data_IF_207892379628
#
_entry.id   IF_207892379628
#
_cell.length_a   1.000
_cell.length_b   1.000
_cell.length_c   1.000
_cell.angle_alpha   90.00
_cell.angle_beta   90.00
_cell.angle_gamma   90.00
#
_symmetry.space_group_name_H-M   'P 1'
#
loop_
_entity.id
_entity.type
_entity.pdbx_description
1 polymer ?
#
# COMPACT_ATOMS: atom_id res chain seq x y z
N UNK A 1 11.85 5.21 -0.76
CA UNK A 1 11.05 4.63 -0.16
C UNK A 1 11.64 3.65 1.12
N UNK A 2 11.31 4.88 2.21
CA UNK A 2 12.00 5.44 3.96
C UNK A 2 12.50 3.61 4.29
N UNK A 3 13.20 2.64 4.18
CA UNK A 3 13.72 1.45 4.76
C UNK A 3 14.13 2.00 6.42
N UNK A 4 13.98 3.02 6.98
CA UNK A 4 14.85 3.39 8.02
C UNK A 4 14.19 2.24 9.11
N UNK A 5 14.91 1.45 9.72
CA UNK A 5 15.15 1.03 10.93
C UNK A 5 14.05 2.03 11.91
N UNK A 6 13.13 1.61 12.02
CA UNK A 6 11.84 2.19 12.64
C UNK A 6 12.20 1.11 13.84
N UNK A 7 12.88 1.47 14.92
CA UNK A 7 12.49 1.39 16.73
C UNK A 7 11.30 0.88 16.74
N UNK A 8 11.22 -0.04 17.72
CA UNK A 8 9.11 -0.47 17.89
C UNK A 8 8.57 1.12 18.21
N UNK A 9 8.81 2.30 19.20
CA UNK A 9 8.08 3.42 19.14
C UNK A 9 8.22 3.76 18.21
N UNK A 10 8.92 4.52 17.36
CA UNK A 10 8.78 4.94 16.52
C UNK A 10 7.80 4.61 15.32
N UNK A 11 8.46 3.28 14.75
CA UNK A 11 6.90 2.39 14.25
C UNK A 11 5.56 2.48 14.97
N UNK A 12 4.95 2.43 15.85
CA UNK A 12 3.62 2.93 16.51
C UNK A 12 3.84 3.83 16.54
N UNK A 13 4.29 5.01 16.66
CA UNK A 13 3.70 6.65 16.64
C UNK A 13 3.43 6.65 15.02
N UNK A 14 4.15 5.84 14.23
CA UNK A 14 4.18 6.19 12.42
C UNK A 14 2.48 6.49 12.48
N UNK A 15 2.14 4.06 12.51
CA UNK A 15 1.18 3.64 12.94
C UNK A 15 -0.35 4.04 12.97
N UNK A 16 0.30 4.78 14.60
CA UNK A 16 -0.58 5.70 15.67
C UNK A 16 -1.47 6.51 15.03
N UNK A 17 -0.48 7.52 14.25
CA UNK A 17 -0.77 8.72 13.55
C UNK A 17 -2.33 8.61 13.18
N UNK A 18 -2.72 10.04 12.71
CA UNK A 18 -3.99 9.67 12.07
C UNK A 18 -4.04 9.93 10.29
N UNK A 19 -2.71 9.55 10.24
CA UNK A 19 -2.74 9.73 8.49
C UNK A 19 -2.67 7.90 8.30
N UNK A 20 -2.89 7.55 6.79
CA UNK A 20 -2.99 6.24 6.41
C UNK A 20 -2.02 5.45 6.35
N UNK A 21 -1.57 4.67 6.68
CA UNK A 21 0.01 3.75 6.60
C UNK A 21 -0.42 2.49 6.02
N UNK A 22 0.18 2.01 5.02
CA UNK A 22 0.55 0.74 4.02
C UNK A 22 1.22 -0.17 4.45
N UNK A 23 1.16 -0.84 5.25
CA UNK A 23 2.26 -2.22 5.63
C UNK A 23 2.51 -3.09 4.92
N UNK A 24 3.56 -3.47 3.83
CA UNK A 24 3.56 -4.56 3.35
C UNK A 24 4.72 -5.60 3.91
N UNK A 25 3.98 -6.83 4.75
CA UNK A 25 4.50 -7.63 5.65
C UNK A 25 5.36 -8.80 4.62
N UNK A 26 6.48 -9.03 4.07
CA UNK A 26 7.25 -9.53 3.45
C UNK A 26 8.59 -10.51 4.25
N UNK A 27 8.84 -11.67 3.29
CA UNK A 27 9.80 -12.51 3.33
C UNK A 27 10.73 -12.44 2.17
N UNK A 28 12.05 -12.92 2.37
CA UNK A 28 13.04 -13.51 1.38
C UNK A 28 13.17 -14.65 0.69
N UNK A 29 12.33 -15.28 1.72
CA UNK A 29 12.00 -16.74 1.00
C UNK A 29 10.84 -17.14 0.30
N UNK A 30 9.71 -15.73 -0.03
CA UNK A 30 8.43 -15.87 -0.75
C UNK A 30 8.94 -15.44 -1.87
N UNK A 31 8.81 -16.78 -2.90
CA UNK A 31 8.92 -15.97 -4.49
C UNK A 31 7.70 -15.19 -4.45
N UNK A 32 6.78 -15.22 -4.50
CA UNK A 32 5.37 -14.20 -4.91
C UNK A 32 5.77 -12.91 -4.55
N UNK A 33 6.46 -12.72 -2.89
CA UNK A 33 6.67 -11.36 -2.65
C UNK A 33 7.83 -10.66 -3.81
N UNK A 34 8.12 -10.87 -4.47
CA UNK A 34 9.60 -10.13 -5.20
C UNK A 34 8.52 -9.85 -6.49
N UNK A 35 7.71 -10.32 -6.69
CA UNK A 35 6.95 -10.18 -7.65
C UNK A 35 5.80 -8.90 -7.39
N UNK A 36 5.55 -9.04 -6.23
CA UNK A 36 4.62 -7.67 -5.68
C UNK A 36 6.15 -6.38 -4.81
N UNK A 37 7.20 -6.39 -4.33
CA UNK A 37 7.58 -5.38 -4.43
C UNK A 37 7.95 -4.35 -5.32
N UNK A 38 8.12 -4.55 -6.64
CA UNK A 38 7.86 -3.28 -7.73
C UNK A 38 6.55 -2.44 -7.55
N UNK A 39 5.81 -3.54 -7.64
CA UNK A 39 3.92 -3.05 -7.19
C UNK A 39 4.17 -2.13 -6.06
N UNK A 40 4.60 -2.30 -4.90
CA UNK A 40 4.61 -1.67 -3.90
C UNK A 40 5.40 -0.69 -3.83
N UNK A 41 6.48 -0.46 -4.64
CA UNK A 41 7.28 0.97 -4.99
C UNK A 41 6.23 1.71 -5.85
N UNK A 42 5.76 1.19 -6.90
CA UNK A 42 5.24 2.51 -7.58
C UNK A 42 4.14 2.64 -6.97
N UNK A 43 3.63 1.90 -6.38
CA UNK A 43 2.10 2.38 -5.19
C UNK A 43 2.72 3.80 -4.50
N UNK A 44 3.95 3.22 -3.43
CA UNK A 44 4.40 4.40 -2.98
C UNK A 44 4.58 5.59 -3.30
N UNK A 45 5.19 5.90 -4.78
CA UNK A 45 5.45 6.81 -5.15
C UNK A 45 4.12 7.54 -5.74
N UNK A 46 3.29 7.10 -6.15
CA UNK A 46 1.61 7.47 -6.57
C UNK A 46 1.04 8.24 -5.54
N UNK A 47 1.55 7.29 -4.60
CA UNK A 47 0.48 8.19 -3.03
C UNK A 47 1.54 8.78 -2.50
N UNK A 48 2.44 9.05 -2.83
CA UNK A 48 3.04 9.99 -1.69
C UNK A 48 2.72 11.65 -1.14
N UNK A 49 2.75 11.18 0.10
CA UNK A 49 2.16 12.50 1.26
C UNK A 49 0.53 12.53 1.12
N UNK A 50 0.26 11.29 0.78
CA UNK A 50 -1.51 10.99 1.12
C UNK A 50 -1.50 9.70 1.73
N UNK A 51 -0.50 9.05 1.43
CA UNK A 51 -0.49 7.62 2.25
C UNK A 51 1.25 7.23 2.70
N UNK A 52 1.46 6.45 3.74
CA UNK A 52 2.87 6.29 3.82
C UNK A 52 3.14 4.68 3.56
N UNK A 53 3.89 4.15 3.14
CA UNK A 53 4.54 3.35 2.89
C UNK A 53 5.62 2.49 3.68
N UNK A 54 5.02 1.11 4.42
CA UNK A 54 6.10 0.94 4.91
C UNK A 54 6.48 -0.70 4.81
N UNK A 55 7.64 -1.04 4.37
CA UNK A 55 7.50 -2.43 4.36
C UNK A 55 8.17 -3.23 5.57
N UNK A 56 7.72 -4.26 5.81
CA UNK A 56 7.99 -5.10 7.01
C UNK A 56 8.60 -6.74 6.91
N UNK A 57 9.88 -6.72 6.93
CA UNK A 57 10.40 -8.05 6.85
C UNK A 57 9.80 -8.77 7.85
N UNK A 58 9.15 -9.88 7.81
CA UNK A 58 8.58 -10.91 9.00
C UNK A 58 9.96 -11.28 9.39
N UNK A 59 11.18 -11.66 8.99
CA UNK A 59 11.83 -11.97 9.57
C UNK A 59 13.06 -10.82 10.70
N UNK A 60 13.10 -9.58 10.13
CA UNK A 60 13.24 -8.83 10.76
C UNK A 60 12.49 -8.70 12.37
N UNK A 61 11.64 -8.40 11.98
CA UNK A 61 10.29 -8.12 13.08
C UNK A 61 9.43 -8.85 13.21
N UNK A 62 9.48 -10.13 13.76
CA UNK A 62 8.34 -11.39 13.90
C UNK A 62 7.33 -10.82 15.22
N UNK A 63 8.30 -9.81 16.12
CA UNK A 63 7.01 -9.43 16.96
C UNK A 63 5.80 -8.73 15.97
N UNK A 64 5.94 -7.81 15.06
CA UNK A 64 5.54 -7.00 14.02
C UNK A 64 4.28 -7.50 13.36
N UNK A 65 4.92 -9.10 12.47
CA UNK A 65 4.33 -9.99 12.12
C UNK A 65 3.35 -10.51 13.23
N UNK A 66 3.76 -10.97 14.51
CA UNK A 66 2.93 -11.80 15.15
C UNK A 66 1.56 -10.58 16.15
N UNK A 67 1.72 -9.18 16.14
CA UNK A 67 0.71 -8.36 16.61
C UNK A 67 -0.41 -8.30 15.68
N UNK A 68 0.32 -7.95 13.94
CA UNK A 68 -0.77 -7.89 12.95
C UNK A 68 -1.58 -9.40 12.46
N UNK A 69 -1.32 -10.29 12.97
CA UNK A 69 -1.75 -11.64 12.97
C UNK A 69 -1.27 -12.36 11.67
N UNK A 70 -0.05 -11.77 11.04
CA UNK A 70 0.47 -12.30 9.85
C UNK A 70 0.75 -13.91 9.53
N UNK A 71 -0.60 -14.52 9.18
CA UNK A 71 -0.03 -16.04 8.92
C UNK A 71 0.99 -16.74 7.64
N UNK A 72 0.84 -15.65 6.43
CA UNK A 72 1.19 -15.68 5.19
C UNK A 72 1.83 -13.92 4.84
N UNK A 73 3.12 -14.42 3.47
CA UNK A 73 3.25 -13.81 3.29
C UNK A 73 3.08 -13.60 1.91
N UNK A 74 3.13 -13.09 0.68
CA UNK A 74 2.56 -11.20 1.03
C UNK A 74 1.66 -11.17 1.92
N UNK A 75 1.55 -10.56 2.79
CA UNK A 75 0.35 -9.53 3.11
C UNK A 75 0.59 -8.28 3.14
N UNK A 76 -0.69 -7.52 3.09
CA UNK A 76 -1.04 -5.81 3.09
C UNK A 76 -1.85 -5.41 4.22
N UNK A 77 -1.46 -4.49 4.93
CA UNK A 77 -2.43 -4.02 5.81
C UNK A 77 -2.42 -2.43 5.41
N UNK A 78 -3.70 -1.33 5.49
CA UNK A 78 -3.63 -0.15 5.61
C UNK A 78 -4.20 -0.06 6.70
N UNK A 79 -3.71 0.62 8.05
CA UNK A 79 -3.69 1.36 8.94
C UNK A 79 -4.14 2.87 9.18
N UNK A 80 -5.02 2.74 10.37
CA UNK A 80 -4.89 4.85 10.51
C UNK A 80 -5.78 4.55 12.01
N UNK A 81 -4.52 4.84 12.91
CA UNK A 81 -5.17 5.55 14.15
C UNK A 81 -4.38 3.84 14.83
N UNK A 82 -3.90 3.55 14.53
CA UNK A 82 -2.82 2.29 15.21
C UNK A 82 -4.12 1.10 14.35
N UNK A 83 -4.96 1.06 13.93
CA UNK A 83 -6.35 -0.01 13.74
C UNK A 83 -6.04 -0.19 12.26
N UNK A 84 -5.82 -1.43 11.71
CA UNK A 84 -5.88 -2.33 10.47
C UNK A 84 -7.59 -1.62 9.96
N UNK A 85 -7.39 -0.87 8.97
CA UNK A 85 -8.85 -0.46 7.70
C UNK A 85 -9.28 -1.47 7.10
N UNK A 86 -8.06 -2.35 5.98
CA UNK A 86 -7.72 -3.15 5.08
C UNK A 86 -7.02 -4.25 5.54
N UNK A 87 -7.42 -5.40 4.90
CA UNK A 87 -6.22 -6.33 4.51
C UNK A 87 -6.37 -6.66 3.35
N UNK A 88 -5.05 -7.27 2.57
CA UNK A 88 -4.88 -8.07 1.46
C UNK A 88 -4.17 -8.88 1.36
N UNK A 89 -4.17 -9.98 0.71
CA UNK A 89 -3.77 -11.49 0.58
C UNK A 89 -2.81 -11.80 -0.51
N UNK A 90 -2.15 -12.49 -0.36
CA UNK A 90 -1.41 -12.60 -1.48
C UNK A 90 -0.74 -11.51 -2.85
N UNK A 91 -1.01 -12.29 -3.76
CA UNK A 91 -0.46 -11.25 -5.14
C UNK A 91 -1.81 -10.30 -6.05
N UNK A 92 -1.73 -9.21 -5.74
CA UNK A 92 -2.74 -8.51 -6.32
C UNK A 92 -2.54 -7.56 -6.78
N UNK A 93 -3.10 -7.39 -8.40
CA UNK A 93 -2.96 -6.48 -9.50
C UNK A 93 -2.74 -5.24 -8.93
N UNK A 94 -1.69 -4.30 -9.18
CA UNK A 94 -1.56 -2.81 -8.86
C UNK A 94 -2.57 -1.87 -8.96
N UNK A 95 -3.30 -2.46 -10.28
CA UNK A 95 -4.94 -1.43 -10.53
C UNK A 95 -5.89 -1.28 -9.40
N UNK A 96 -6.00 -3.05 -8.62
CA UNK A 96 -6.82 -3.49 -7.79
C UNK A 96 -6.47 -2.64 -6.70
N UNK A 97 -4.71 -2.77 -6.33
CA UNK A 97 -4.71 -1.93 -4.70
C UNK A 97 -4.78 -0.38 -4.68
N UNK A 98 -4.56 -0.09 -6.31
CA UNK A 98 -4.79 1.60 -6.35
C UNK A 98 -6.00 2.05 -6.36
N UNK A 99 -6.71 1.40 -7.10
CA UNK A 99 -8.62 1.18 -6.45
C UNK A 99 -8.80 1.39 -5.23
N UNK A 100 -8.65 0.59 -4.42
CA UNK A 100 -8.30 0.60 -2.98
C UNK A 100 -8.04 0.99 -1.88
N UNK A 101 -7.46 1.84 -2.37
CA UNK A 101 -6.59 3.01 -1.79
C UNK A 101 -6.96 4.34 -2.20
N UNK A 102 -7.54 4.55 -3.13
CA UNK A 102 -7.87 5.81 -3.65
C UNK A 102 -9.36 5.91 -3.48
N UNK A 103 -10.01 5.01 -2.07
CA UNK A 103 -11.45 4.67 -1.34
C UNK A 103 -10.79 5.67 -0.20
N UNK A 104 -9.72 5.91 0.02
CA UNK A 104 -9.15 6.47 1.50
C UNK A 104 -8.45 7.82 1.54
N UNK A 105 -7.58 8.07 0.11
CA UNK A 105 -6.91 8.71 0.12
C UNK A 105 -6.61 9.39 -1.48
N UNK A 106 -6.73 10.62 -1.96
CA UNK A 106 -6.74 10.77 -3.37
C UNK A 106 -5.09 10.09 -3.88
N UNK A 107 -4.87 9.87 -4.88
CA UNK A 107 -3.31 9.71 -5.55
C UNK A 107 -2.74 11.32 -5.47
N UNK A 108 -1.77 11.12 -5.15
CA UNK A 108 -1.40 12.49 -5.17
C UNK A 108 -0.35 12.86 -6.58
N UNK A 109 0.00 11.75 -7.41
CA UNK A 109 0.65 11.71 -8.53
C UNK A 109 -0.23 11.63 -9.96
N UNK A 110 -0.53 11.82 -10.57
CA UNK A 110 -1.43 11.33 -11.90
C UNK A 110 -0.80 10.10 -12.31
N UNK A 111 -2.13 9.25 -12.15
CA UNK A 111 -1.78 7.88 -12.75
C UNK A 111 -0.87 7.81 -13.89
N UNK A 112 0.37 7.87 -14.22
CA UNK A 112 1.21 7.57 -14.89
C UNK A 112 0.48 6.65 -15.73
N UNK A 113 0.02 7.09 -17.47
CA UNK A 113 -0.92 6.04 -18.16
C UNK A 113 -0.26 4.81 -18.32
N UNK A 114 -0.15 3.87 -17.49
CA UNK A 114 0.68 2.59 -18.35
C UNK A 114 -0.66 1.13 -17.82
N UNK A 115 -1.58 1.46 -18.69
CA UNK A 115 -2.35 0.31 -19.18
C UNK A 115 -3.86 0.56 -19.28
N UNK A 116 -4.59 0.18 -20.15
CA UNK A 116 -5.99 0.82 -20.17
C UNK A 116 -6.78 2.28 -20.26
N UNK A 117 -6.14 3.03 -21.50
CA UNK A 117 -7.29 3.94 -22.01
C UNK A 117 -8.08 3.06 -22.47
N UNK A 118 -9.30 2.96 -21.94
CA UNK A 118 -10.63 2.34 -22.62
C UNK A 118 -12.27 2.86 -21.91
N UNK A 119 -11.83 3.76 -20.58
CA UNK A 119 -13.54 4.51 -19.81
C UNK A 119 -13.04 5.50 -19.14
N UNK A 120 -12.57 6.31 -20.21
CA UNK A 120 -12.43 7.69 -19.62
C UNK A 120 -13.17 8.84 -21.01
N UNK A 121 -13.51 8.05 -22.15
CA UNK A 121 -13.66 9.28 -23.44
C UNK A 121 -15.20 9.92 -23.83
N UNK A 122 -16.07 9.07 -22.72
CA UNK A 122 -17.44 9.29 -23.15
C UNK A 122 -18.04 10.56 -22.07
N UNK A 123 -17.56 10.90 -20.71
CA UNK A 123 -17.70 11.64 -20.19
C UNK A 123 -17.61 13.56 -20.95
N UNK A 124 -17.51 13.60 -21.99
CA UNK A 124 -17.74 15.08 -22.15
C UNK A 124 -18.71 14.72 -22.69
N UNK A 125 -19.66 14.80 -21.56
CA UNK A 125 -20.08 16.24 -20.96
C UNK A 125 -20.48 17.54 -22.20
N UNK A 126 -21.62 17.73 -22.65
CA UNK A 126 -22.07 18.80 -22.36
C UNK A 126 -20.98 19.79 -24.19
N UNK A 127 -21.36 19.31 -25.81
CA UNK A 127 -21.32 20.50 -26.49
C UNK A 127 -22.97 20.72 -26.90
N UNK A 128 -23.79 21.50 -25.65
CA UNK A 128 -24.52 22.65 -26.04
C UNK A 128 -25.24 22.62 -27.22
N UNK A 129 -26.13 22.65 -26.94
CA UNK A 129 -27.70 23.44 -27.48
C UNK A 129 -27.49 23.17 -29.40
#
# INVERSE_FOLDING_TARGET
MKSEEYTDDAFWDQVGSDSHTFLAFWSHTCPPCKVMAPVFERLGKRFRGSIEFVAVSTYDRPDMAKRFGISSTPTFILTRRGKAVRRFYGVIREQKLAEELSNFAPPTAPPDLGGSGLLGKIASIFRRN
#
